data_IF_935898877056
#
_entry.id   IF_935898877056
#
_cell.length_a   1.000
_cell.length_b   1.000
_cell.length_c   1.000
_cell.angle_alpha   90.00
_cell.angle_beta   90.00
_cell.angle_gamma   90.00
#
_symmetry.space_group_name_H-M   'P 1'
#
loop_
_entity.id
_entity.type
_entity.pdbx_description
1 polymer ?
#
# COMPACT_ATOMS: atom_id res chain seq x y z
N UNK A 1 12.06 -28.12 19.35
CA UNK A 1 12.04 -27.69 17.66
C UNK A 1 10.94 -27.87 17.27
N UNK A 2 9.39 -28.83 17.37
CA UNK A 2 8.65 -28.31 16.32
C UNK A 2 7.71 -26.96 17.15
N UNK A 3 7.54 -26.62 18.00
CA UNK A 3 7.26 -25.30 18.28
C UNK A 3 7.70 -23.92 17.63
N UNK A 4 9.18 -23.84 17.28
CA UNK A 4 9.99 -22.66 16.63
C UNK A 4 9.12 -23.32 15.50
N UNK A 5 9.28 -23.74 14.91
CA UNK A 5 8.26 -24.56 13.69
C UNK A 5 7.02 -24.15 13.15
N UNK A 6 6.10 -24.55 14.24
CA UNK A 6 4.79 -23.91 14.30
C UNK A 6 4.18 -22.57 14.30
N UNK A 7 5.39 -21.40 14.97
CA UNK A 7 5.80 -20.45 15.20
C UNK A 7 5.77 -19.48 14.05
N UNK A 8 6.52 -20.24 13.42
CA UNK A 8 6.84 -19.48 11.83
C UNK A 8 6.36 -20.33 10.58
N UNK A 9 5.32 -21.02 11.26
CA UNK A 9 4.04 -21.31 9.78
C UNK A 9 2.77 -20.84 10.19
N UNK A 10 2.84 -19.86 11.14
CA UNK A 10 1.78 -18.64 11.66
C UNK A 10 2.02 -17.30 10.86
N UNK A 11 3.29 -17.13 10.76
CA UNK A 11 3.45 -15.65 10.60
C UNK A 11 3.10 -15.69 9.57
N UNK A 12 3.33 -16.31 8.37
CA UNK A 12 2.77 -15.60 7.06
C UNK A 12 1.20 -15.29 6.68
N UNK A 13 0.64 -16.15 7.50
CA UNK A 13 -0.61 -15.74 7.09
C UNK A 13 -1.27 -14.38 7.55
N UNK A 14 -0.45 -13.85 8.88
CA UNK A 14 -0.88 -12.65 9.30
C UNK A 14 -0.19 -11.45 8.17
N UNK A 15 0.63 -12.15 7.48
CA UNK A 15 1.78 -11.56 6.87
C UNK A 15 1.08 -11.52 5.01
N UNK A 16 0.65 -12.09 4.80
CA UNK A 16 -0.24 -11.70 3.42
C UNK A 16 -1.23 -10.52 3.42
N UNK A 17 -2.13 -10.41 4.62
CA UNK A 17 -3.39 -9.53 4.63
C UNK A 17 -2.26 -8.09 4.75
N UNK A 18 -1.67 -7.96 5.31
CA UNK A 18 -0.38 -6.78 5.18
C UNK A 18 -0.09 -6.38 3.84
N UNK A 19 0.45 -7.06 3.40
CA UNK A 19 1.14 -7.27 1.74
C UNK A 19 0.22 -6.58 0.74
N UNK A 20 -0.99 -6.97 0.92
CA UNK A 20 -2.02 -6.79 0.03
C UNK A 20 -2.68 -5.59 0.23
N UNK A 21 -2.43 -4.82 1.56
CA UNK A 21 -2.84 -3.66 1.73
C UNK A 21 -1.71 -2.63 1.52
N UNK A 22 -0.49 -3.44 1.47
CA UNK A 22 0.70 -2.57 1.28
C UNK A 22 0.75 -2.31 0.05
N UNK A 23 0.24 -3.50 -0.96
CA UNK A 23 0.68 -3.34 -2.24
C UNK A 23 -0.50 -2.09 -2.88
N UNK A 24 -1.80 -2.24 -2.28
CA UNK A 24 -2.67 -1.13 -2.92
C UNK A 24 -2.22 0.50 -2.09
N UNK A 25 -2.02 0.73 -1.18
CA UNK A 25 -1.66 1.71 -0.71
C UNK A 25 -0.62 2.13 -1.62
N UNK A 26 0.43 1.65 -2.58
CA UNK A 26 1.50 2.42 -3.07
C UNK A 26 1.49 2.34 -4.71
N UNK A 27 0.09 1.18 -5.21
CA UNK A 27 -0.10 0.92 -6.84
C UNK A 27 -1.27 2.32 -6.76
N UNK A 28 -1.91 2.79 -5.57
CA UNK A 28 -3.12 3.26 -5.67
C UNK A 28 -2.44 5.18 -6.61
N UNK A 29 -1.39 5.39 -5.88
CA UNK A 29 -0.33 6.80 -6.33
C UNK A 29 -0.35 6.64 -7.77
N UNK A 30 0.65 5.44 -8.34
CA UNK A 30 0.67 5.35 -9.75
C UNK A 30 -0.28 5.20 -10.17
N UNK A 31 -1.44 4.57 -9.95
CA UNK A 31 -2.95 4.71 -11.23
C UNK A 31 -3.21 6.53 -11.49
N UNK A 32 -2.82 6.86 -10.45
CA UNK A 32 -3.62 8.72 -10.18
C UNK A 32 -2.27 9.31 -11.00
N UNK A 33 -1.21 8.97 -11.26
CA UNK A 33 -0.14 9.69 -11.74
C UNK A 33 -0.30 9.00 -13.47
N UNK A 34 -0.33 7.75 -13.83
CA UNK A 34 -1.36 7.21 -14.90
C UNK A 34 -2.10 8.15 -15.62
N UNK A 35 -3.12 8.07 -14.61
CA UNK A 35 -4.32 9.13 -14.86
C UNK A 35 -3.93 10.64 -15.56
N UNK A 36 -3.21 11.11 -14.90
CA UNK A 36 -2.47 12.08 -15.32
C UNK A 36 -1.98 12.63 -16.71
N UNK A 37 -0.90 11.55 -16.86
CA UNK A 37 -0.22 11.22 -18.13
C UNK A 37 -1.00 10.80 -19.17
N UNK A 38 -2.53 10.50 -18.61
CA UNK A 38 -3.00 9.69 -19.91
C UNK A 38 -4.14 11.28 -20.22
N UNK A 39 -4.26 11.64 -19.52
CA UNK A 39 -5.07 13.08 -19.71
C UNK A 39 -4.32 14.97 -20.09
N UNK A 40 -2.97 14.53 -19.84
CA UNK A 40 -2.19 14.99 -20.58
C UNK A 40 -1.85 15.02 -22.05
N UNK A 41 -1.97 13.60 -22.40
CA UNK A 41 -1.57 12.93 -23.77
C UNK A 41 -2.61 13.43 -24.57
N UNK A 42 -4.02 13.16 -23.89
CA UNK A 42 -5.63 13.80 -24.65
C UNK A 42 -5.33 15.20 -24.72
N UNK A 43 -5.04 16.02 -23.66
CA UNK A 43 -4.97 18.07 -24.00
C UNK A 43 -3.46 17.65 -25.29
N UNK A 44 -3.12 17.13 -24.93
CA UNK A 44 -1.87 17.77 -26.27
C UNK A 44 -2.00 17.45 -27.30
N UNK A 45 -2.94 16.12 -27.86
CA UNK A 45 -3.38 15.66 -28.64
C UNK A 45 -4.69 16.64 -29.55
N UNK A 46 -5.75 17.35 -28.44
CA UNK A 46 -6.53 18.05 -28.89
C UNK A 46 -5.95 19.70 -29.21
N UNK A 47 -4.92 19.74 -28.70
CA UNK A 47 -3.96 20.90 -29.23
C UNK A 47 -3.15 20.93 -30.60
N UNK A 48 -3.01 19.73 -30.83
CA UNK A 48 -2.70 19.84 -32.20
C UNK A 48 -3.52 19.12 -33.27
N UNK A 49 -4.50 19.01 -32.65
CA UNK A 49 -6.19 18.59 -33.85
C UNK A 49 -6.63 20.24 -34.17
N UNK A 50 -6.97 20.48 -33.00
CA UNK A 50 -7.49 21.70 -32.77
C UNK A 50 -6.79 23.31 -32.93
N UNK A 51 -5.09 23.70 -32.73
CA UNK A 51 -4.73 24.34 -32.55
C UNK A 51 -4.43 25.12 -31.30
N UNK A 52 -4.25 25.68 -30.59
CA UNK A 52 -4.56 26.63 -29.51
C UNK A 52 -5.46 26.84 -29.49
N UNK A 53 -7.30 26.16 -29.67
CA UNK A 53 -8.19 26.29 -29.98
C UNK A 53 -8.86 26.05 -28.62
N UNK A 54 -9.40 27.30 -28.07
CA UNK A 54 -10.23 27.57 -26.77
C UNK A 54 -9.50 26.90 -25.48
N UNK A 55 -8.86 28.00 -25.23
CA UNK A 55 -8.10 27.85 -23.41
C UNK A 55 -9.07 27.11 -22.42
N UNK A 56 -10.34 27.54 -22.39
CA UNK A 56 -11.42 26.24 -21.67
C UNK A 56 -11.40 24.82 -21.88
N UNK A 57 -10.92 24.38 -22.84
CA UNK A 57 -10.62 22.99 -23.35
C UNK A 57 -9.67 22.51 -22.92
N UNK A 58 -8.55 23.12 -23.12
CA UNK A 58 -7.12 22.63 -22.24
C UNK A 58 -7.38 23.23 -21.17
N UNK A 59 -7.62 23.79 -20.08
CA UNK A 59 -7.93 23.78 -19.07
C UNK A 59 -8.91 22.78 -17.89
N UNK A 60 -9.75 22.22 -19.05
CA UNK A 60 -10.75 21.22 -19.03
C UNK A 60 -9.74 19.74 -18.81
N UNK A 61 -8.86 19.68 -19.75
CA UNK A 61 -8.00 17.93 -19.87
C UNK A 61 -6.68 18.30 -18.78
N UNK A 62 -6.33 19.72 -18.36
CA UNK A 62 -5.19 19.85 -17.37
C UNK A 62 -6.22 19.25 -15.90
N UNK A 63 -7.17 19.73 -15.23
CA UNK A 63 -7.94 20.43 -14.79
C UNK A 63 -8.76 18.26 -13.73
N UNK A 64 -8.78 17.82 -15.28
CA UNK A 64 -8.76 16.50 -15.31
C UNK A 64 -7.66 15.62 -14.68
N UNK A 65 -6.93 15.82 -15.56
CA UNK A 65 -5.43 15.23 -14.91
C UNK A 65 -4.68 15.14 -14.12
N UNK A 66 -5.07 16.62 -12.91
CA UNK A 66 -5.26 16.88 -11.45
C UNK A 66 -6.20 15.90 -10.64
N UNK A 67 -7.10 16.21 -11.37
CA UNK A 67 -7.87 15.48 -10.35
C UNK A 67 -7.80 13.70 -9.93
N UNK A 68 -7.48 13.26 -11.06
CA UNK A 68 -7.11 12.28 -11.36
C UNK A 68 -6.42 11.42 -9.95
N UNK A 69 -4.96 12.67 -9.96
CA UNK A 69 -4.22 12.21 -9.21
C UNK A 69 -4.66 12.31 -7.43
N UNK A 70 -5.65 13.23 -7.89
CA UNK A 70 -6.11 13.65 -5.80
C UNK A 70 -6.71 12.57 -5.60
N UNK A 71 -7.45 11.70 -6.71
CA UNK A 71 -8.15 10.80 -6.02
C UNK A 71 -7.45 9.05 -5.69
N UNK A 72 -6.41 9.36 -6.18
CA UNK A 72 -5.17 8.50 -6.25
C UNK A 72 -4.38 8.64 -4.96
N UNK A 73 -4.45 9.59 -4.54
CA UNK A 73 -4.13 10.19 -2.78
C UNK A 73 -4.69 10.18 -1.75
N UNK A 74 -6.17 10.27 -2.38
CA UNK A 74 -7.44 10.24 -1.12
C UNK A 74 -7.47 8.39 -0.92
N UNK A 75 -7.34 7.68 -1.90
CA UNK A 75 -7.30 6.11 -1.77
C UNK A 75 -5.88 6.10 -0.81
N UNK A 76 -4.59 6.30 -1.45
CA UNK A 76 -3.84 5.96 -0.78
C UNK A 76 -3.40 6.32 0.52
N UNK A 77 -3.31 7.39 0.89
CA UNK A 77 -3.21 8.32 2.09
C UNK A 77 -4.09 7.24 3.24
N UNK A 78 -5.28 6.89 3.35
CA UNK A 78 -5.66 6.41 4.65
C UNK A 78 -5.07 4.60 4.71
N UNK A 79 -5.24 4.54 2.90
CA UNK A 79 -4.47 2.92 3.22
C UNK A 79 -3.17 2.89 3.69
N UNK A 80 -2.24 3.86 3.40
CA UNK A 80 -1.24 3.79 4.05
C UNK A 80 -1.24 3.93 5.94
N UNK A 81 -2.12 4.76 6.02
CA UNK A 81 -1.82 4.79 7.61
C UNK A 81 -2.45 3.40 8.52
N UNK A 82 -3.54 2.66 7.41
CA UNK A 82 -4.47 1.74 8.22
C UNK A 82 -2.97 0.98 7.94
N UNK A 83 -2.34 0.47 7.10
CA UNK A 83 -1.30 -0.70 6.94
C UNK A 83 -0.14 -0.26 7.96
N UNK A 84 0.05 0.67 8.48
CA UNK A 84 1.07 1.14 9.27
C UNK A 84 0.51 0.62 10.60
N UNK A 85 -1.17 0.78 10.89
CA UNK A 85 -1.67 0.67 12.38
C UNK A 85 -1.21 -1.46 12.37
N UNK A 86 -1.92 -1.25 11.27
CA UNK A 86 -2.47 -3.05 11.50
C UNK A 86 -0.85 -4.18 11.21
N UNK A 87 0.27 -3.54 10.35
CA UNK A 87 1.73 -4.05 10.71
C UNK A 87 2.23 -3.79 12.09
N UNK A 88 1.86 -2.76 12.97
CA UNK A 88 2.61 -2.15 14.20
C UNK A 88 1.78 -3.29 15.11
N UNK A 89 0.56 -3.43 15.13
CA UNK A 89 -0.47 -4.31 16.10
C UNK A 89 0.52 -6.45 15.70
N UNK A 90 0.05 -6.61 14.18
CA UNK A 90 0.74 -8.04 13.91
C UNK A 90 2.05 -8.31 14.06
N UNK A 91 3.18 -6.96 13.97
CA UNK A 91 4.78 -7.35 14.68
C UNK A 91 4.32 -7.61 16.23
N UNK A 92 3.57 -6.51 16.77
CA UNK A 92 3.58 -6.76 18.61
C UNK A 92 3.28 -8.24 18.84
N UNK A 93 2.14 -8.80 18.11
CA UNK A 93 1.95 -10.00 18.46
C UNK A 93 2.68 -11.00 18.13
N UNK A 94 3.39 -11.10 16.87
CA UNK A 94 4.51 -11.78 16.53
C UNK A 94 5.81 -12.20 17.36
N UNK A 95 6.42 -10.75 18.17
CA UNK A 95 7.09 -10.60 19.33
C UNK A 95 6.65 -11.36 20.81
N UNK A 96 5.12 -11.18 21.11
CA UNK A 96 4.86 -11.81 21.82
C UNK A 96 4.93 -13.20 21.87
N UNK A 97 4.59 -14.00 20.86
CA UNK A 97 4.74 -15.30 20.33
C UNK A 97 6.23 -15.65 20.61
N UNK A 98 7.47 -15.29 19.86
CA UNK A 98 8.73 -15.75 20.18
C UNK A 98 9.19 -15.46 21.76
N UNK A 99 8.54 -14.43 22.23
CA UNK A 99 9.32 -14.21 23.50
C UNK A 99 8.37 -15.36 24.61
N UNK A 100 7.29 -15.74 24.12
CA UNK A 100 6.65 -16.80 25.13
C UNK A 100 7.76 -18.24 24.73
N UNK A 101 7.35 -18.64 23.41
CA UNK A 101 7.91 -19.44 22.62
C UNK A 101 9.66 -19.61 23.42
N UNK A 102 10.48 -18.90 23.43
CA UNK A 102 11.76 -18.67 23.96
C UNK A 102 11.43 -18.87 25.60
N UNK A 103 10.63 -18.56 26.68
CA UNK A 103 10.68 -18.92 27.52
C UNK A 103 10.51 -20.16 28.03
N UNK A 104 9.59 -20.57 27.20
CA UNK A 104 9.18 -22.43 27.38
C UNK A 104 10.03 -23.32 27.28
N UNK A 105 11.15 -22.86 26.17
CA UNK A 105 12.51 -23.60 25.77
C UNK A 105 13.26 -23.54 27.06
N UNK A 106 13.64 -21.99 27.69
CA UNK A 106 14.37 -21.98 28.18
C UNK A 106 13.94 -22.61 29.64
N UNK A 107 12.80 -22.73 30.00
CA UNK A 107 11.87 -23.70 31.36
C UNK A 107 12.46 -25.22 31.34
N UNK A 108 12.09 -25.57 29.89
CA UNK A 108 12.30 -26.89 29.73
C UNK A 108 13.84 -27.54 29.82
N UNK A 109 15.08 -26.87 29.26
CA UNK A 109 15.92 -26.71 29.32
C UNK A 109 16.88 -26.53 31.12
N UNK A 110 16.28 -25.99 31.86
CA UNK A 110 16.87 -25.92 33.22
C UNK A 110 16.10 -27.18 33.94
N UNK A 111 14.71 -27.64 33.44
CA UNK A 111 14.47 -28.85 34.08
C UNK A 111 15.24 -30.26 33.60
N UNK A 112 15.86 -30.41 32.99
CA UNK A 112 16.72 -31.31 32.33
C UNK A 112 18.44 -31.30 32.66
#
# INVERSE_FOLDING_TARGET
MKLAEAVFKETPELNKGLLIIKVISVVAPLMGLLGTVTGMIKTFQAITLYGTGDPKLMAGGISQALVTTVLGLTVAIPTTLLHTIVSGRSRRVTQIIQEQAAGIIANHSEKS
#
